data_IF_746994041141
#
_entry.id   IF_746994041141
#
_cell.length_a   1.000
_cell.length_b   1.000
_cell.length_c   1.000
_cell.angle_alpha   90.00
_cell.angle_beta   90.00
_cell.angle_gamma   90.00
#
_symmetry.space_group_name_H-M   'P 1'
#
loop_
_entity.id
_entity.type
_entity.pdbx_description
1 polymer ?
#
# COMPACT_ATOMS: atom_id res chain seq x y z
N UNK A 1 -17.47 -0.31 -2.93
CA UNK A 1 -17.17 1.28 -2.53
C UNK A 1 -15.99 2.19 -3.25
N UNK A 2 -15.91 3.56 -3.32
CA UNK A 2 -14.98 4.22 -3.34
C UNK A 2 -14.26 4.40 -2.38
N UNK A 3 -12.68 4.54 -2.38
CA UNK A 3 -12.59 5.69 -1.45
C UNK A 3 -11.92 6.85 -1.59
N UNK A 4 -12.13 8.05 -1.03
CA UNK A 4 -11.34 9.53 -1.46
C UNK A 4 -11.17 9.99 -0.32
N UNK A 5 -9.36 10.14 -0.99
CA UNK A 5 -8.75 10.88 0.04
C UNK A 5 -8.46 12.53 -0.23
N UNK A 6 -9.25 13.13 0.90
CA UNK A 6 -9.65 14.58 0.13
C UNK A 6 -8.15 15.17 0.61
N UNK A 7 -7.87 16.53 0.42
CA UNK A 7 -6.49 17.21 0.95
C UNK A 7 -6.82 18.49 0.56
N UNK A 8 -6.54 19.23 1.67
CA UNK A 8 -6.66 20.61 1.78
C UNK A 8 -5.65 21.33 0.89
N UNK A 9 -4.42 21.00 0.22
CA UNK A 9 -3.56 21.21 -0.44
C UNK A 9 -2.93 20.71 -1.45
N UNK A 10 -3.64 19.37 -1.42
CA UNK A 10 -3.27 18.54 -2.77
C UNK A 10 -4.76 18.41 -3.81
N UNK A 11 -4.91 17.61 -5.06
CA UNK A 11 -5.88 17.10 -5.54
C UNK A 11 -6.68 15.96 -4.41
N UNK A 12 -8.00 15.96 -5.29
CA UNK A 12 -8.45 14.62 -4.09
C UNK A 12 -8.14 13.54 -5.12
N UNK A 13 -7.94 12.38 -4.19
CA UNK A 13 -7.28 11.05 -4.80
C UNK A 13 -8.34 9.99 -4.36
N UNK A 14 -8.64 9.78 -5.71
CA UNK A 14 -9.42 8.41 -5.49
C UNK A 14 -8.90 7.29 -6.22
N UNK A 15 -9.50 6.00 -4.80
CA UNK A 15 -9.16 4.65 -5.19
C UNK A 15 -10.13 3.44 -5.04
N UNK A 16 -9.79 2.82 -6.04
CA UNK A 16 -10.52 1.36 -5.59
C UNK A 16 -10.33 0.84 -4.53
N UNK A 17 -11.75 0.08 -4.03
CA UNK A 17 -11.79 -0.35 -2.36
C UNK A 17 -10.61 -1.01 -1.97
N UNK A 18 -10.08 -1.61 -2.73
CA UNK A 18 -8.92 -2.63 -2.42
C UNK A 18 -7.45 -1.67 -1.54
N UNK A 19 -7.42 -1.13 -3.26
CA UNK A 19 -6.07 -0.21 -2.93
C UNK A 19 -6.25 0.98 -1.66
N UNK A 20 -7.53 1.43 -1.55
CA UNK A 20 -7.85 2.23 -0.57
C UNK A 20 -7.56 1.90 0.82
N UNK A 21 -7.83 0.52 0.77
CA UNK A 21 -8.33 0.02 2.28
C UNK A 21 -6.68 -0.75 2.96
N UNK A 22 -5.61 -1.11 1.50
CA UNK A 22 -4.64 -1.59 1.94
C UNK A 22 -3.38 -0.64 2.19
N UNK A 23 -4.03 1.17 1.57
CA UNK A 23 -3.30 2.20 2.15
C UNK A 23 -3.20 2.58 3.46
N UNK A 24 -4.74 2.43 3.74
CA UNK A 24 -5.29 2.81 5.33
C UNK A 24 -5.03 1.66 6.10
N UNK A 25 -4.64 0.60 5.52
CA UNK A 25 -3.84 -0.48 7.30
C UNK A 25 -2.26 -0.36 6.85
N UNK A 26 -1.69 0.18 5.59
CA UNK A 26 -0.40 0.36 6.26
C UNK A 26 -0.41 1.03 7.37
N UNK A 27 -1.21 2.61 6.94
CA UNK A 27 -0.88 3.41 8.02
C UNK A 27 -1.40 3.28 8.93
N UNK A 28 -1.55 2.30 9.51
CA UNK A 28 -2.49 1.82 10.79
C UNK A 28 -3.94 2.30 11.27
N UNK A 29 -4.23 2.19 10.24
CA UNK A 29 -5.87 3.45 10.36
C UNK A 29 -7.03 2.27 10.08
N UNK A 30 -8.09 2.32 10.40
CA UNK A 30 -9.09 1.38 11.02
C UNK A 30 -9.88 2.01 8.88
N UNK A 31 -10.65 1.21 7.98
CA UNK A 31 -11.12 1.12 7.07
C UNK A 31 -12.51 1.33 7.02
N UNK A 32 -13.31 1.43 8.18
CA UNK A 32 -14.61 1.39 8.71
C UNK A 32 -15.34 2.64 8.99
N UNK A 33 -14.10 3.37 9.53
CA UNK A 33 -14.10 5.37 10.59
C UNK A 33 -13.50 5.72 9.21
N UNK A 34 -14.52 6.85 8.74
CA UNK A 34 -14.19 8.10 8.08
C UNK A 34 -12.76 8.69 9.00
N UNK A 35 -11.33 8.42 8.58
CA UNK A 35 -10.59 8.40 9.16
C UNK A 35 -9.94 9.57 8.85
N UNK A 36 -9.73 10.65 9.34
CA UNK A 36 -9.34 12.42 9.30
C UNK A 36 -7.40 12.03 9.71
N UNK A 37 -6.71 12.37 8.78
CA UNK A 37 -5.60 11.71 9.20
C UNK A 37 -4.73 13.35 8.99
N UNK A 38 -4.15 13.18 10.82
CA UNK A 38 -3.97 14.36 11.27
C UNK A 38 -2.52 14.99 10.57
N UNK A 39 -2.30 16.00 10.92
CA UNK A 39 -0.78 16.68 10.24
C UNK A 39 0.56 16.34 10.73
N UNK A 40 0.28 15.79 12.24
CA UNK A 40 1.15 14.95 13.02
C UNK A 40 1.46 13.65 12.62
N UNK A 41 0.28 12.87 12.18
CA UNK A 41 0.11 11.63 11.82
C UNK A 41 0.95 11.59 10.20
N UNK A 42 1.18 12.77 9.67
CA UNK A 42 1.55 12.53 7.92
C UNK A 42 3.09 11.84 8.21
N UNK A 43 4.27 12.16 8.83
CA UNK A 43 5.75 11.68 8.63
C UNK A 43 5.98 10.30 9.13
N UNK A 44 4.89 10.28 9.94
CA UNK A 44 5.08 8.58 10.56
C UNK A 44 3.89 7.85 9.07
N UNK A 45 3.06 8.24 8.51
CA UNK A 45 1.92 7.57 7.64
C UNK A 45 3.31 6.94 6.50
N UNK A 46 3.97 8.37 6.41
CA UNK A 46 4.80 8.38 4.81
C UNK A 46 5.85 6.67 5.30
N UNK A 47 6.58 6.98 6.49
CA UNK A 47 7.77 6.18 6.56
C UNK A 47 6.78 4.92 6.43
N UNK A 48 5.62 4.58 7.22
CA UNK A 48 5.05 3.19 7.09
C UNK A 48 4.98 3.05 5.49
N UNK A 49 4.48 3.75 4.96
CA UNK A 49 3.99 3.26 3.07
C UNK A 49 5.49 3.28 2.39
N UNK A 50 6.52 3.98 2.90
CA UNK A 50 8.15 3.80 2.44
C UNK A 50 8.36 2.38 2.83
N UNK A 51 8.48 1.38 4.04
CA UNK A 51 8.82 0.58 4.52
C UNK A 51 7.75 -0.72 4.13
N UNK A 52 6.86 -0.41 3.67
CA UNK A 52 5.65 -1.69 3.09
C UNK A 52 5.77 -1.32 1.49
N UNK A 53 6.40 -0.68 0.44
CA UNK A 53 6.73 -0.56 -0.96
C UNK A 53 8.59 -1.27 -0.59
N UNK A 54 9.20 -0.88 0.24
CA UNK A 54 10.49 -2.10 0.37
C UNK A 54 10.14 -3.59 0.23
N UNK A 55 9.33 -3.74 1.29
CA UNK A 55 9.07 -5.18 1.86
C UNK A 55 8.30 -5.81 0.91
N UNK A 56 7.83 -5.09 -0.56
CA UNK A 56 6.72 -5.45 -1.23
C UNK A 56 7.82 -5.84 -2.64
N UNK A 57 8.94 -4.74 -2.91
CA UNK A 57 9.98 -5.08 -3.71
C UNK A 57 10.52 -6.34 -3.33
N UNK A 58 11.01 -6.30 -2.06
CA UNK A 58 11.85 -7.25 -1.77
C UNK A 58 11.02 -9.11 -2.16
N UNK A 59 10.08 -9.16 -1.48
CA UNK A 59 9.06 -9.68 -1.61
C UNK A 59 8.88 -10.56 -3.48
N UNK A 60 9.12 -9.40 -4.31
CA UNK A 60 8.59 -9.72 -5.89
C UNK A 60 10.06 -10.41 -6.22
N UNK A 61 10.48 -9.63 -5.81
CA UNK A 61 12.48 -9.77 -5.67
C UNK A 61 12.09 -11.55 -5.58
N UNK A 62 12.25 -11.90 -4.51
CA UNK A 62 12.28 -13.25 -3.83
C UNK A 62 11.34 -14.25 -4.93
N UNK A 63 10.48 -13.43 -5.13
CA UNK A 63 9.15 -14.67 -6.21
C UNK A 63 9.66 -14.88 -8.03
N UNK A 64 10.29 -13.56 -8.18
CA UNK A 64 10.87 -13.43 -9.52
C UNK A 64 12.12 -14.80 -9.33
N UNK A 65 13.13 -14.78 -8.54
CA UNK A 65 13.91 -15.85 -8.45
C UNK A 65 13.22 -17.38 -8.14
N UNK A 66 12.33 -17.43 -7.52
CA UNK A 66 11.62 -19.12 -7.78
C UNK A 66 10.57 -19.24 -8.73
N UNK A 67 10.34 -17.96 -9.69
CA UNK A 67 9.80 -18.44 -11.04
C UNK A 67 10.42 -19.14 -12.08
N UNK A 68 11.90 -18.46 -12.29
CA UNK A 68 12.92 -19.35 -13.30
C UNK A 68 13.54 -20.57 -12.79
N UNK A 69 12.83 -21.36 -11.58
CA UNK A 69 13.10 -22.58 -11.33
C UNK A 69 12.35 -23.71 -11.01
N UNK A 70 10.87 -23.65 -12.64
CA UNK A 70 9.83 -24.43 -12.50
C UNK A 70 10.36 -24.53 -13.99
N UNK A 71 10.85 -24.36 -14.91
CA UNK A 71 10.39 -24.60 -16.19
C UNK A 71 11.71 -25.56 -17.06
N UNK A 72 12.74 -26.52 -15.85
CA UNK A 72 13.40 -27.21 -16.20
C UNK A 72 12.83 -29.14 -15.86
N UNK A 73 11.46 -29.07 -15.98
CA UNK A 73 11.37 -30.41 -14.69
C UNK A 73 10.50 -31.40 -16.16
N UNK A 74 10.45 -31.08 -17.39
CA UNK A 74 10.29 -32.17 -18.89
C UNK A 74 11.03 -32.11 -19.60
N UNK A 75 12.17 -33.11 -19.48
CA UNK A 75 12.77 -33.50 -20.21
C UNK A 75 13.31 -34.78 -19.74
#
# INVERSE_FOLDING_TARGET
MLFKFKSKVAGDLIMLEPNGRRVLHIIGKDPSAAGIILPAQMPSALQALELAIQAEEEAIEASQAQCGNRQGKYQ
#
